data_IF_111862952158
#
_entry.id   IF_111862952158
#
_cell.length_a   1.000
_cell.length_b   1.000
_cell.length_c   1.000
_cell.angle_alpha   90.00
_cell.angle_beta   90.00
_cell.angle_gamma   90.00
#
_symmetry.space_group_name_H-M   'P 1'
#
loop_
_entity.id
_entity.type
_entity.pdbx_description
1 polymer ?
#
# COMPACT_ATOMS: atom_id res chain seq x y z
N UNK A 1 10.38 -9.31 -38.65
CA UNK A 1 9.54 -10.29 -37.80
C UNK A 1 10.74 -9.66 -36.57
N UNK A 2 10.52 -8.53 -35.43
CA UNK A 2 11.69 -9.10 -34.54
C UNK A 2 11.05 -10.12 -33.20
N UNK A 3 11.66 -11.15 -32.87
CA UNK A 3 11.19 -11.95 -32.08
C UNK A 3 11.53 -11.64 -30.39
N UNK A 4 10.28 -10.96 -29.83
CA UNK A 4 10.66 -10.51 -28.81
C UNK A 4 11.13 -12.05 -27.71
N UNK A 5 12.45 -11.91 -27.77
CA UNK A 5 12.26 -12.92 -26.98
C UNK A 5 11.52 -12.28 -25.24
N UNK A 6 11.33 -13.21 -24.51
CA UNK A 6 10.67 -12.66 -23.02
C UNK A 6 11.94 -12.34 -22.34
N UNK A 7 11.94 -11.35 -21.58
CA UNK A 7 13.11 -10.88 -20.77
C UNK A 7 13.40 -12.53 -19.99
N UNK A 8 14.32 -12.96 -20.40
CA UNK A 8 15.36 -14.62 -19.30
C UNK A 8 14.95 -13.62 -17.70
N UNK A 9 13.94 -14.44 -16.65
CA UNK A 9 14.23 -14.98 -15.27
C UNK A 9 15.85 -14.95 -15.35
N UNK A 10 16.93 -13.98 -14.44
CA UNK A 10 17.60 -14.11 -13.80
C UNK A 10 17.62 -15.57 -12.87
N UNK A 11 17.97 -16.90 -13.15
CA UNK A 11 17.71 -17.52 -12.13
C UNK A 11 19.35 -18.35 -12.23
N UNK A 12 19.99 -18.32 -10.52
CA UNK A 12 20.86 -18.92 -10.57
C UNK A 12 21.09 -20.64 -10.49
N UNK A 13 21.98 -21.08 -11.16
CA UNK A 13 22.48 -22.88 -11.50
C UNK A 13 23.19 -23.07 -10.30
N UNK A 14 24.24 -21.92 -9.54
CA UNK A 14 24.86 -22.66 -8.18
C UNK A 14 24.80 -21.67 -7.19
N UNK A 15 25.31 -21.76 -5.87
CA UNK A 15 25.30 -20.63 -4.91
C UNK A 15 26.14 -19.95 -4.96
N UNK A 16 25.54 -18.76 -4.27
CA UNK A 16 26.54 -17.37 -4.29
C UNK A 16 26.11 -16.73 -2.94
N UNK A 17 27.70 -16.91 -2.53
CA UNK A 17 27.40 -15.72 -0.73
C UNK A 17 28.76 -16.56 -0.26
N UNK A 18 27.98 -16.72 1.38
CA UNK A 18 29.05 -16.99 2.20
C UNK A 18 29.19 -18.51 1.80
N UNK A 19 30.41 -19.22 1.72
CA UNK A 19 30.62 -20.78 1.75
C UNK A 19 29.99 -21.40 -0.10
N UNK A 20 29.45 -20.39 -0.69
CA UNK A 20 28.70 -20.65 -2.62
C UNK A 20 29.87 -20.76 -2.87
N UNK A 21 29.31 -21.71 -3.96
CA UNK A 21 30.51 -22.17 -5.41
C UNK A 21 31.05 -20.91 -6.04
N UNK A 22 30.22 -19.48 -5.64
CA UNK A 22 31.07 -18.53 -6.29
C UNK A 22 31.23 -18.24 -7.71
N UNK A 23 29.93 -18.67 -8.56
CA UNK A 23 30.37 -18.55 -9.80
C UNK A 23 30.40 -17.12 -10.50
N UNK A 24 31.94 -16.45 -11.16
CA UNK A 24 32.12 -15.46 -11.36
C UNK A 24 31.08 -14.67 -11.91
N UNK A 25 30.10 -15.01 -12.67
CA UNK A 25 28.82 -14.43 -13.81
C UNK A 25 27.65 -14.52 -12.87
N UNK A 26 27.86 -15.41 -11.59
CA UNK A 26 26.60 -15.37 -11.15
C UNK A 26 26.58 -14.70 -9.85
N UNK A 27 28.00 -14.53 -9.43
CA UNK A 27 28.09 -13.26 -8.28
C UNK A 27 28.19 -11.92 -9.29
N UNK A 28 28.90 -11.39 -10.42
CA UNK A 28 28.05 -10.56 -10.90
C UNK A 28 27.33 -9.82 -10.85
N UNK A 29 26.03 -11.36 -11.53
CA UNK A 29 24.45 -10.46 -11.67
C UNK A 29 23.91 -10.46 -10.52
N UNK A 30 24.47 -11.31 -9.21
CA UNK A 30 23.57 -10.82 -8.05
C UNK A 30 24.10 -9.37 -7.35
N UNK A 31 25.30 -9.33 -7.81
CA UNK A 31 25.90 -8.03 -7.26
C UNK A 31 25.47 -6.64 -7.75
N UNK A 32 24.96 -7.12 -9.76
CA UNK A 32 24.05 -5.89 -10.21
C UNK A 32 22.77 -5.88 -9.69
N UNK A 33 21.87 -6.83 -9.41
CA UNK A 33 20.43 -7.22 -8.88
C UNK A 33 20.46 -6.38 -8.08
N UNK A 34 21.08 -6.10 -6.61
CA UNK A 34 21.12 -5.89 -5.40
C UNK A 34 21.31 -4.58 -5.51
N UNK A 35 22.60 -4.31 -6.33
CA UNK A 35 22.83 -2.47 -6.49
C UNK A 35 21.20 -2.13 -7.09
N UNK A 36 20.58 -2.41 -8.29
CA UNK A 36 19.90 -1.78 -9.08
C UNK A 36 18.41 -2.00 -7.97
N UNK A 37 18.39 -3.00 -7.31
CA UNK A 37 17.66 -2.85 -5.70
C UNK A 37 17.37 -1.85 -4.84
N UNK A 38 18.60 -1.54 -5.23
CA UNK A 38 18.22 0.34 -4.54
C UNK A 38 19.17 -0.27 -2.88
N UNK A 39 20.15 -1.05 -2.71
CA UNK A 39 20.87 -1.08 -1.70
C UNK A 39 22.37 -0.13 -1.70
N UNK A 40 22.76 0.64 -2.79
CA UNK A 40 22.78 2.23 -2.19
C UNK A 40 22.29 3.05 -1.54
N UNK A 41 20.89 3.25 -2.31
CA UNK A 41 19.71 4.18 -2.11
C UNK A 41 19.95 3.91 -0.34
N UNK A 42 19.72 2.56 -0.06
CA UNK A 42 19.02 2.14 1.42
C UNK A 42 20.23 2.21 2.09
N UNK A 43 21.95 2.19 1.99
CA UNK A 43 22.55 2.16 3.16
C UNK A 43 23.77 3.24 3.02
N UNK A 44 23.64 3.52 1.69
CA UNK A 44 25.11 4.73 1.14
C UNK A 44 26.05 3.96 1.14
N UNK A 45 26.21 2.62 0.63
CA UNK A 45 27.50 1.73 0.38
C UNK A 45 27.27 1.63 -1.26
N UNK A 46 28.34 1.36 -1.89
CA UNK A 46 28.45 1.36 -3.23
C UNK A 46 28.70 -0.40 -3.27
N UNK A 47 28.11 -1.15 -3.82
CA UNK A 47 28.19 -2.69 -3.75
C UNK A 47 29.65 -2.41 -5.21
N UNK A 48 30.41 -2.99 -5.03
CA UNK A 48 31.11 -3.86 -6.62
C UNK A 48 30.81 -4.24 -7.37
N UNK A 49 30.24 -4.45 -8.61
CA UNK A 49 30.13 -5.53 -9.58
C UNK A 49 31.45 -6.08 -10.69
N UNK A 50 32.35 -6.96 -9.72
CA UNK A 50 33.21 -7.54 -10.27
C UNK A 50 33.39 -9.41 -10.21
N UNK A 51 32.33 -9.92 -9.39
CA UNK A 51 31.81 -11.13 -9.87
C UNK A 51 32.79 -11.76 -8.14
N UNK A 52 33.49 -11.10 -7.79
CA UNK A 52 34.36 -11.49 -6.58
C UNK A 52 33.18 -11.66 -5.50
N UNK A 53 32.94 -12.64 -4.83
CA UNK A 53 31.89 -12.63 -3.71
C UNK A 53 33.14 -12.77 -1.87
N UNK A 54 33.01 -10.98 -2.24
CA UNK A 54 33.89 -10.71 -0.93
C UNK A 54 32.63 -10.24 0.28
N UNK A 55 33.33 -9.32 1.08
CA UNK A 55 32.69 -9.16 2.69
C UNK A 55 31.70 -8.51 1.99
N UNK A 56 31.49 -6.83 1.46
CA UNK A 56 30.77 -6.36 0.86
C UNK A 56 29.69 -6.84 0.19
N UNK A 57 29.60 -8.14 -0.71
CA UNK A 57 29.02 -9.03 -1.40
C UNK A 57 28.19 -9.47 -0.29
N UNK A 58 28.67 -10.70 0.69
CA UNK A 58 28.36 -11.07 1.57
C UNK A 58 27.68 -10.05 2.63
N UNK A 59 27.91 -9.22 2.68
CA UNK A 59 26.92 -8.48 3.50
C UNK A 59 25.84 -7.33 2.57
N UNK A 60 26.10 -7.09 1.54
CA UNK A 60 24.98 -7.32 0.96
C UNK A 60 23.48 -7.83 0.34
N UNK A 61 24.01 -9.25 0.16
CA UNK A 61 23.22 -10.27 0.53
C UNK A 61 22.44 -10.56 1.88
N UNK A 62 23.22 -10.48 2.76
CA UNK A 62 22.72 -10.69 3.86
C UNK A 62 21.42 -9.36 4.17
N UNK A 63 21.97 -8.15 4.00
CA UNK A 63 20.56 -7.03 3.89
C UNK A 63 19.84 -7.27 3.60
N UNK A 64 19.82 -7.86 2.13
CA UNK A 64 18.66 -8.19 2.05
C UNK A 64 17.64 -9.32 2.45
N UNK A 65 17.97 -10.62 2.29
CA UNK A 65 17.77 -11.43 3.28
C UNK A 65 16.85 -10.80 4.60
N UNK A 66 17.32 -9.87 5.21
CA UNK A 66 16.70 -9.02 6.51
C UNK A 66 15.58 -8.57 6.00
N UNK A 67 16.05 -7.84 4.97
CA UNK A 67 14.88 -7.19 4.34
C UNK A 67 13.54 -8.00 3.78
N UNK A 68 14.14 -9.55 3.12
CA UNK A 68 12.49 -10.12 3.19
C UNK A 68 12.27 -11.18 4.66
N UNK A 69 13.12 -11.11 5.39
CA UNK A 69 12.51 -11.86 6.35
C UNK A 69 13.87 -12.71 6.38
N UNK A 70 14.50 -13.35 6.19
CA UNK A 70 14.79 -14.14 5.78
C UNK A 70 16.18 -14.52 6.98
N UNK A 71 16.54 -15.84 6.91
CA UNK A 71 17.77 -15.84 7.82
C UNK A 71 19.01 -15.35 6.96
N UNK A 72 19.85 -14.54 7.91
CA UNK A 72 20.85 -13.29 7.18
C UNK A 72 21.75 -14.82 7.24
N UNK A 73 21.41 -15.55 6.28
CA UNK A 73 23.29 -16.69 6.18
C UNK A 73 24.64 -15.70 5.36
N UNK A 74 24.03 -14.86 4.66
CA UNK A 74 24.73 -14.42 3.35
C UNK A 74 24.99 -15.44 2.33
N UNK A 75 23.99 -16.22 2.16
CA UNK A 75 23.92 -17.32 1.33
C UNK A 75 23.03 -17.89 0.37
N UNK A 76 22.98 -17.55 -1.03
CA UNK A 76 21.67 -17.64 -2.04
C UNK A 76 22.21 -19.13 -2.57
N UNK A 77 20.80 -19.96 -2.42
CA UNK A 77 20.64 -21.38 -3.67
C UNK A 77 19.83 -20.78 -4.47
N UNK A 78 19.94 -21.74 -5.20
CA UNK A 78 19.13 -21.80 -6.68
C UNK A 78 17.79 -22.16 -6.09
N UNK A 79 17.80 -22.55 -5.10
CA UNK A 79 16.25 -22.88 -4.66
C UNK A 79 15.57 -22.11 -3.90
N UNK A 80 16.34 -20.57 -3.68
CA UNK A 80 15.71 -19.28 -3.22
C UNK A 80 15.07 -18.51 -4.17
N UNK A 81 13.95 -19.33 -4.62
CA UNK A 81 13.42 -18.72 -5.92
C UNK A 81 12.80 -17.23 -5.53
N UNK A 82 11.99 -16.97 -4.25
CA UNK A 82 11.60 -15.74 -3.90
C UNK A 82 12.50 -14.54 -3.84
N UNK A 83 13.72 -15.19 -3.10
CA UNK A 83 14.92 -13.77 -2.72
C UNK A 83 15.39 -13.63 -4.76
N UNK A 84 15.17 -14.29 -5.28
CA UNK A 84 15.60 -14.54 -6.94
C UNK A 84 14.35 -13.65 -7.27
N UNK A 85 13.11 -13.53 -7.33
CA UNK A 85 12.17 -12.97 -7.43
C UNK A 85 11.81 -11.26 -7.35
N UNK A 86 12.11 -11.46 -6.18
CA UNK A 86 12.23 -10.25 -5.35
C UNK A 86 13.35 -9.47 -6.14
N UNK A 87 14.72 -9.68 -6.33
CA UNK A 87 15.46 -8.82 -7.02
C UNK A 87 15.36 -8.66 -8.58
N UNK A 88 14.61 -9.77 -8.99
CA UNK A 88 14.58 -9.74 -10.32
C UNK A 88 13.47 -8.36 -10.38
N UNK A 89 12.51 -8.62 -10.23
CA UNK A 89 11.06 -7.63 -9.85
C UNK A 89 11.66 -6.52 -9.84
N UNK A 90 12.53 -6.14 -8.76
CA UNK A 90 13.29 -4.82 -8.04
C UNK A 90 13.74 -4.05 -9.29
N UNK A 91 14.54 -4.79 -9.95
CA UNK A 91 15.52 -4.72 -10.95
C UNK A 91 14.93 -4.26 -12.49
N UNK A 92 14.00 -4.63 -12.75
CA UNK A 92 12.93 -4.96 -13.94
C UNK A 92 12.83 -3.31 -14.28
N UNK A 93 12.94 -3.03 -15.28
CA UNK A 93 12.30 -1.83 -15.93
C UNK A 93 10.71 -1.63 -16.37
N UNK A 94 9.65 -2.49 -15.68
CA UNK A 94 8.64 -3.13 -15.75
C UNK A 94 7.87 -2.30 -14.80
N UNK A 95 8.05 -0.90 -14.25
CA UNK A 95 7.70 0.11 -14.02
C UNK A 95 6.10 0.39 -14.61
N UNK A 96 5.99 -0.10 -15.86
CA UNK A 96 4.95 0.06 -16.47
C UNK A 96 3.97 -0.52 -15.91
N UNK A 97 2.70 -0.02 -16.06
CA UNK A 97 1.40 -0.74 -15.59
C UNK A 97 1.07 -1.74 -16.37
N UNK A 98 1.22 -3.59 -15.86
CA UNK A 98 0.73 -4.58 -16.21
C UNK A 98 -0.69 -4.35 -16.68
N UNK A 99 -1.11 -3.63 -15.87
CA UNK A 99 -2.73 -3.94 -15.73
C UNK A 99 -2.93 -2.53 -15.69
N UNK A 100 -3.27 -1.65 -16.93
CA UNK A 100 -4.09 -0.32 -16.74
C UNK A 100 -5.07 -0.27 -17.31
N UNK A 101 -6.08 -1.81 -17.34
CA UNK A 101 -7.19 -2.16 -17.72
C UNK A 101 -8.31 -2.40 -16.36
N UNK A 102 -8.63 -2.04 -16.04
CA UNK A 102 -10.10 -3.48 -14.97
C UNK A 102 -11.08 -2.10 -14.22
N UNK A 103 -11.95 -2.78 -14.01
CA UNK A 103 -13.03 -1.80 -13.22
C UNK A 103 -13.12 -1.72 -11.79
N UNK A 104 -12.62 -0.15 -11.73
CA UNK A 104 -12.61 0.54 -10.54
C UNK A 104 -13.88 0.12 -9.45
N UNK A 105 -14.51 -0.56 -9.47
CA UNK A 105 -15.69 -0.96 -8.54
C UNK A 105 -14.87 -1.93 -7.24
N UNK A 106 -15.89 -1.68 -6.36
CA UNK A 106 -15.76 -2.31 -4.89
C UNK A 106 -17.57 -3.33 -4.14
N UNK A 107 -17.22 -3.81 -3.61
CA UNK A 107 -18.53 -4.90 -2.96
C UNK A 107 -18.96 -3.65 -2.51
N UNK A 108 -18.37 -2.80 -1.45
CA UNK A 108 -18.98 -1.81 -0.74
C UNK A 108 -18.21 -0.39 -0.76
N UNK A 109 -18.67 0.61 -0.64
CA UNK A 109 -18.27 1.47 0.51
C UNK A 109 -17.31 2.29 -1.49
N UNK A 110 -18.32 2.09 -2.16
CA UNK A 110 -17.70 2.76 -3.52
C UNK A 110 -17.41 4.54 -3.48
N UNK A 111 -18.26 5.43 -2.69
CA UNK A 111 -18.38 6.58 -2.38
C UNK A 111 -16.19 6.76 -1.67
N UNK A 112 -16.55 5.81 -0.58
CA UNK A 112 -14.89 6.27 -0.26
C UNK A 112 -13.98 6.35 -0.98
N UNK A 113 -14.19 4.51 -1.71
CA UNK A 113 -13.28 4.31 -2.61
C UNK A 113 -13.12 5.16 -3.71
N UNK A 114 -14.04 5.91 -4.21
CA UNK A 114 -13.74 6.56 -5.05
C UNK A 114 -13.17 7.89 -5.15
N UNK A 115 -13.54 8.91 -3.52
CA UNK A 115 -12.55 9.43 -2.88
C UNK A 115 -11.28 9.56 -2.10
N UNK A 116 -10.48 8.56 -2.19
CA UNK A 116 -9.47 8.11 -1.07
C UNK A 116 -8.35 8.18 -2.53
N UNK A 117 -8.86 8.09 -3.60
CA UNK A 117 -7.13 8.01 -4.24
C UNK A 117 -7.65 7.91 -5.79
N UNK A 118 -6.48 8.39 -6.74
CA UNK A 118 -5.97 8.79 -8.44
C UNK A 118 -5.66 7.55 -9.01
N UNK A 119 -6.26 7.14 -9.93
CA UNK A 119 -5.82 6.26 -11.03
C UNK A 119 -5.71 6.55 -12.36
N UNK A 120 -4.87 5.82 -12.85
CA UNK A 120 -4.75 6.25 -14.60
C UNK A 120 -5.81 6.72 -15.01
N UNK A 121 -6.96 6.10 -14.98
CA UNK A 121 -8.26 6.48 -15.78
C UNK A 121 -8.45 8.20 -15.33
N UNK A 122 -7.46 8.81 -14.59
CA UNK A 122 -7.77 10.27 -14.34
C UNK A 122 -6.45 11.30 -14.69
N UNK A 123 -5.43 10.21 -15.18
CA UNK A 123 -4.06 10.60 -16.00
C UNK A 123 -4.21 10.92 -17.48
N UNK A 124 -3.66 11.94 -18.15
CA UNK A 124 -3.46 11.91 -19.73
C UNK A 124 -1.98 11.01 -20.20
N UNK A 125 -2.21 10.20 -21.00
CA UNK A 125 -1.46 9.67 -21.49
C UNK A 125 -0.04 10.67 -22.16
N UNK A 126 1.17 10.69 -22.20
CA UNK A 126 2.01 9.88 -22.05
C UNK A 126 2.53 9.86 -20.45
N UNK A 127 2.35 8.62 -19.42
CA UNK A 127 2.78 8.96 -17.90
C UNK A 127 4.43 8.81 -18.53
N UNK A 128 5.19 9.74 -18.40
CA UNK A 128 6.47 10.09 -17.24
C UNK A 128 6.02 10.14 -15.64
N UNK A 129 6.98 9.80 -15.14
CA UNK A 129 6.96 9.71 -13.34
C UNK A 129 6.61 11.43 -13.55
N UNK A 130 5.99 12.04 -13.45
CA UNK A 130 5.97 13.33 -12.86
C UNK A 130 5.19 12.97 -11.49
N UNK A 131 5.48 12.62 -10.12
CA UNK A 131 5.10 12.68 -9.29
C UNK A 131 3.33 13.46 -9.41
N UNK A 132 2.53 12.38 -9.56
CA UNK A 132 1.30 12.91 -9.44
C UNK A 132 0.82 12.93 -8.29
N UNK A 133 0.16 13.79 -7.49
CA UNK A 133 -0.12 13.86 -6.13
C UNK A 133 -1.72 12.77 -5.85
N UNK A 134 -1.19 12.05 -4.81
CA UNK A 134 -2.31 10.61 -4.39
C UNK A 134 -2.57 9.36 -5.61
N UNK A 135 -1.98 9.33 -6.27
CA UNK A 135 -1.60 8.25 -7.05
C UNK A 135 -1.49 6.94 -5.87
N UNK A 136 -2.80 5.97 -5.89
CA UNK A 136 -2.70 5.38 -4.80
C UNK A 136 -2.08 3.99 -5.17
N UNK A 137 -1.67 3.44 -6.38
CA UNK A 137 -0.76 2.24 -6.91
C UNK A 137 0.30 2.00 -6.35
N UNK A 138 1.03 2.83 -5.82
CA UNK A 138 2.28 2.76 -5.23
C UNK A 138 2.99 3.21 -4.03
N UNK A 139 3.57 3.22 -3.03
CA UNK A 139 3.92 4.07 -2.08
C UNK A 139 3.86 5.28 -2.15
N UNK A 140 3.14 5.96 -1.03
CA UNK A 140 2.86 7.08 -0.58
C UNK A 140 3.05 7.75 1.03
N UNK A 141 3.33 8.95 1.26
CA UNK A 141 3.46 9.48 2.28
C UNK A 141 2.55 10.61 2.02
N UNK A 142 1.44 11.23 2.75
CA UNK A 142 1.12 12.37 2.57
C UNK A 142 1.34 13.49 3.84
N UNK A 143 1.62 14.44 3.21
CA UNK A 143 2.68 15.55 3.88
C UNK A 143 2.03 16.20 5.30
N UNK A 144 1.90 15.29 6.00
CA UNK A 144 1.06 15.37 7.35
C UNK A 144 2.24 14.63 8.45
N UNK A 145 1.92 15.39 9.48
CA UNK A 145 3.18 15.18 10.59
C UNK A 145 2.41 13.33 11.46
N UNK A 146 1.44 12.89 10.91
CA UNK A 146 0.28 11.86 11.26
C UNK A 146 -0.18 11.00 10.79
N UNK A 147 0.25 10.79 9.40
CA UNK A 147 -0.03 9.93 8.22
C UNK A 147 1.69 9.29 8.37
N UNK A 148 1.27 8.43 8.00
CA UNK A 148 2.54 6.88 7.67
C UNK A 148 2.69 6.62 6.17
N UNK A 149 2.86 5.48 6.00
CA UNK A 149 3.56 5.06 4.78
C UNK A 149 2.03 4.64 4.48
N UNK A 150 1.81 5.14 3.39
CA UNK A 150 0.80 4.25 2.65
C UNK A 150 0.21 3.98 1.35
N UNK A 151 -0.43 2.62 1.32
CA UNK A 151 0.03 1.78 -0.19
C UNK A 151 -1.96 1.92 -0.45
N UNK A 152 -2.34 1.94 -1.64
CA UNK A 152 -3.62 1.77 -2.67
C UNK A 152 -4.45 3.55 -1.64
N UNK A 153 -5.70 3.07 -1.62
CA UNK A 153 -6.79 3.94 -1.73
C UNK A 153 -6.97 3.76 0.00
N UNK A 154 -5.97 4.71 0.72
CA UNK A 154 -6.62 4.40 2.07
C UNK A 154 -5.54 3.77 2.94
N UNK A 155 -4.81 2.65 2.93
CA UNK A 155 -4.56 1.40 3.73
C UNK A 155 -2.95 2.11 3.92
N UNK A 156 -2.66 3.07 5.10
CA UNK A 156 -2.42 3.65 6.53
C UNK A 156 -1.32 2.71 7.28
N UNK A 157 0.13 2.52 7.16
CA UNK A 157 0.79 1.78 8.10
C UNK A 157 1.25 2.45 9.48
N UNK A 158 0.90 3.37 9.50
CA UNK A 158 1.42 4.34 10.34
C UNK A 158 0.99 3.84 11.91
N UNK A 159 -0.17 3.23 11.79
CA UNK A 159 -0.82 2.68 13.67
C UNK A 159 -0.77 1.27 13.49
N UNK A 160 -0.04 0.64 12.46
CA UNK A 160 -0.39 -0.89 12.22
C UNK A 160 0.96 -1.73 12.66
N UNK A 161 0.81 -2.51 13.30
CA UNK A 161 1.81 -3.61 13.38
C UNK A 161 2.82 -4.37 12.22
N UNK A 162 3.78 -4.54 12.10
CA UNK A 162 4.35 -5.40 11.04
C UNK A 162 3.99 -6.72 10.59
N UNK A 163 3.22 -7.64 11.47
CA UNK A 163 2.18 -8.35 11.23
C UNK A 163 0.78 -8.20 10.60
N UNK A 164 0.00 -7.42 10.89
CA UNK A 164 -1.05 -7.35 10.51
C UNK A 164 -0.98 -6.66 8.93
N UNK A 165 0.22 -5.77 8.68
CA UNK A 165 0.94 -5.00 7.13
C UNK A 165 0.62 -6.23 6.68
N UNK A 166 1.79 -7.55 6.50
CA UNK A 166 2.16 -8.27 6.12
C UNK A 166 0.59 -8.94 5.96
N UNK A 167 0.15 -9.37 7.00
CA UNK A 167 -0.85 -10.46 6.15
C UNK A 167 -1.97 -9.97 5.34
N UNK A 168 -2.19 -8.37 5.84
CA UNK A 168 -3.70 -7.49 5.35
C UNK A 168 -2.81 -8.15 3.82
N UNK A 169 -1.70 -7.61 3.39
CA UNK A 169 -1.06 -7.32 2.08
C UNK A 169 -0.94 -8.76 1.34
N UNK A 170 -0.55 -9.81 2.24
CA UNK A 170 -0.78 -11.10 1.41
C UNK A 170 -2.17 -11.75 1.26
N UNK A 171 -3.41 -11.29 1.93
CA UNK A 171 -4.55 -11.27 1.65
C UNK A 171 -5.10 -10.81 0.74
N UNK A 172 -4.49 -9.45 0.61
CA UNK A 172 -4.81 -8.78 -0.51
C UNK A 172 -4.58 -9.19 -2.36
N UNK A 173 -3.53 -10.19 -1.82
CA UNK A 173 -2.70 -10.93 -3.18
C UNK A 173 -1.62 -10.32 -3.65
N UNK A 174 -1.14 -9.53 -3.08
CA UNK A 174 0.22 -8.68 -2.66
C UNK A 174 1.25 -9.58 -2.95
N UNK A 175 2.52 -9.65 -3.52
CA UNK A 175 3.27 -10.45 -3.42
C UNK A 175 3.73 -10.53 -1.91
N UNK A 176 4.93 -11.41 -1.90
CA UNK A 176 5.64 -11.26 -0.35
C UNK A 176 6.54 -10.91 0.10
N UNK A 177 7.43 -10.36 -0.82
CA UNK A 177 8.65 -9.67 -1.18
C UNK A 177 8.18 -8.24 -0.74
N UNK A 178 7.04 -8.01 -1.95
CA UNK A 178 6.55 -6.40 -1.38
C UNK A 178 5.76 -6.42 0.00
N UNK A 179 5.36 -7.30 0.56
CA UNK A 179 4.31 -7.40 1.67
C UNK A 179 5.76 -7.32 3.40
N UNK A 180 6.85 -8.34 2.64
CA UNK A 180 7.52 -8.15 3.92
C UNK A 180 8.63 -6.44 3.66
N UNK A 181 8.65 -6.04 2.83
CA UNK A 181 9.37 -4.73 2.65
C UNK A 181 8.52 -3.80 3.54
N UNK A 182 7.00 -3.33 3.00
CA UNK A 182 5.91 -2.99 3.42
C UNK A 182 6.05 -3.19 4.71
N UNK A 183 5.90 -4.45 5.58
CA UNK A 183 6.07 -4.64 6.89
C UNK A 183 6.76 -3.91 7.99
N UNK A 184 7.78 -3.76 7.36
CA UNK A 184 9.08 -3.03 7.97
C UNK A 184 8.68 -1.47 7.83
N UNK A 185 7.84 -0.86 7.34
CA UNK A 185 7.10 0.99 7.37
C UNK A 185 5.91 0.64 8.76
N UNK A 186 5.38 -0.61 9.90
CA UNK A 186 5.53 -0.45 10.35
C UNK A 186 5.62 1.01 11.52
N UNK A 187 4.76 1.61 12.07
CA UNK A 187 4.85 2.50 13.17
C UNK A 187 5.80 3.84 12.47
N UNK A 188 5.84 4.08 11.32
CA UNK A 188 6.72 4.62 10.83
C UNK A 188 5.63 6.11 10.30
N UNK A 189 5.96 7.62 10.46
CA UNK A 189 5.40 8.65 10.38
C UNK A 189 6.38 9.61 10.09
N UNK A 190 5.77 10.85 9.48
CA UNK A 190 6.11 12.04 8.88
C UNK A 190 7.40 11.02 8.30
N UNK A 191 8.71 12.26 8.56
CA UNK A 191 10.00 12.01 7.89
C UNK A 191 10.60 10.67 7.91
N UNK A 192 10.44 9.72 8.51
CA UNK A 192 10.51 8.47 8.60
C UNK A 192 9.48 7.76 7.32
N UNK A 193 8.69 8.02 7.41
CA UNK A 193 7.87 7.38 6.49
C UNK A 193 8.30 8.35 5.06
N UNK A 194 8.35 9.32 5.05
CA UNK A 194 8.92 10.03 3.83
C UNK A 194 10.10 9.12 3.08
N UNK A 195 11.43 8.77 3.78
CA UNK A 195 12.45 8.65 4.01
C UNK A 195 12.06 7.38 3.52
N UNK A 196 11.17 6.36 4.28
CA UNK A 196 10.69 4.83 3.71
C UNK A 196 10.49 4.98 2.22
N UNK A 197 9.28 5.82 1.89
CA UNK A 197 8.89 5.91 0.22
C UNK A 197 10.37 6.31 -0.63
N UNK A 198 10.76 7.56 -0.23
CA UNK A 198 11.83 7.26 -0.86
C UNK A 198 12.89 6.28 -1.05
N UNK A 199 13.45 5.58 -0.32
CA UNK A 199 14.30 4.37 -0.07
C UNK A 199 13.16 3.04 -0.89
N UNK A 200 12.07 2.67 -0.22
CA UNK A 200 11.65 1.44 -0.51
C UNK A 200 10.40 1.19 -1.51
N UNK A 201 10.09 2.58 -1.57
CA UNK A 201 9.12 2.61 -2.99
C UNK A 201 9.44 2.14 -4.49
N UNK A 202 10.75 2.25 -4.90
CA UNK A 202 11.12 2.10 -6.33
C UNK A 202 11.24 0.33 -6.26
N UNK A 203 11.73 -0.13 -5.01
CA UNK A 203 11.34 -1.53 -4.98
C UNK A 203 9.86 -2.44 -4.76
N UNK A 204 8.89 -1.75 -3.86
CA UNK A 204 7.94 -2.24 -4.20
C UNK A 204 7.23 -1.90 -5.19
N UNK A 205 7.32 -0.84 -5.81
CA UNK A 205 6.32 -0.82 -7.14
C UNK A 205 5.13 -0.33 -7.21
N UNK A 206 4.30 -0.89 -8.17
CA UNK A 206 3.22 -0.75 -8.64
C UNK A 206 2.00 -1.86 -8.10
N UNK A 207 0.90 -1.66 -7.45
CA UNK A 207 0.54 -2.89 -7.21
C UNK A 207 -0.85 -2.77 -8.15
N UNK A 208 -1.79 -3.74 -8.55
CA UNK A 208 -2.70 -4.06 -9.53
C UNK A 208 -3.95 -3.36 -9.48
N UNK A 209 -4.74 -2.70 -10.34
CA UNK A 209 -6.23 -2.83 -9.67
C UNK A 209 -6.64 -3.93 -9.00
N UNK A 210 -6.95 -5.01 -9.14
CA UNK A 210 -7.23 -5.99 -8.22
C UNK A 210 -6.65 -6.08 -6.60
N UNK A 211 -5.34 -5.73 -7.11
CA UNK A 211 -4.51 -5.83 -5.35
C UNK A 211 -4.68 -4.99 -4.66
N UNK A 212 -5.38 -3.32 -5.17
CA UNK A 212 -5.71 -2.27 -4.49
C UNK A 212 -7.10 -2.27 -3.97
N UNK A 213 -8.34 -3.11 -4.81
CA UNK A 213 -9.53 -3.16 -4.30
C UNK A 213 -9.77 -3.97 -3.51
N UNK A 214 -8.77 -5.14 -3.79
CA UNK A 214 -8.58 -6.07 -2.37
C UNK A 214 -8.55 -5.89 -0.96
N UNK A 215 -6.91 -4.75 -1.18
CA UNK A 215 -6.73 -4.00 0.34
C UNK A 215 -7.72 -3.04 0.65
N UNK A 216 -8.07 -2.54 -0.59
CA UNK A 216 -9.47 -1.92 0.26
C UNK A 216 -10.48 -1.81 0.87
N UNK A 217 -10.93 -3.10 0.63
CA UNK A 217 -12.22 -3.93 0.63
C UNK A 217 -11.63 -4.34 1.95
N UNK A 218 -10.57 -4.99 2.29
CA UNK A 218 -9.68 -5.44 3.92
C UNK A 218 -9.88 -4.26 4.45
N UNK A 219 -9.71 -2.83 4.18
CA UNK A 219 -9.42 -1.70 5.62
C UNK A 219 -10.95 -0.99 5.47
N UNK A 220 -12.15 -1.05 4.30
CA UNK A 220 -13.13 -0.53 4.38
C UNK A 220 -13.79 -1.64 5.64
N UNK A 221 -13.61 -2.99 5.87
CA UNK A 221 -14.52 -3.66 6.30
C UNK A 221 -13.94 -3.78 8.05
N UNK A 222 -12.72 -3.46 8.33
CA UNK A 222 -12.59 -2.96 9.67
C UNK A 222 -12.98 -1.57 10.07
N UNK A 223 -13.07 -0.35 8.86
CA UNK A 223 -13.95 0.76 9.46
C UNK A 223 -15.64 0.87 9.44
N UNK A 224 -15.82 -0.34 8.57
CA UNK A 224 -17.30 -0.90 9.18
C UNK A 224 -17.44 -1.32 10.60
N UNK A 225 -16.53 -1.93 10.62
CA UNK A 225 -17.22 -2.97 11.75
C UNK A 225 -16.99 -1.73 13.28
N UNK A 226 -15.82 -0.87 13.24
CA UNK A 226 -15.49 0.01 13.85
C UNK A 226 -17.10 1.13 13.79
N UNK A 227 -17.47 1.41 12.83
CA UNK A 227 -18.57 2.35 13.08
C UNK A 227 -19.94 1.89 13.70
N UNK A 228 -20.34 0.09 13.06
CA UNK A 228 -21.26 -0.49 13.59
C UNK A 228 -21.15 -0.82 14.72
N UNK A 229 -20.21 -1.42 15.43
CA UNK A 229 -20.08 -1.49 16.99
C UNK A 229 -20.05 -0.49 17.85
N UNK A 230 -19.49 1.09 17.05
CA UNK A 230 -19.41 2.32 17.93
C UNK A 230 -20.73 2.97 17.91
N UNK A 231 -22.01 2.56 17.02
CA UNK A 231 -23.24 3.11 16.64
C UNK A 231 -24.02 2.32 17.32
N UNK A 232 -23.79 1.02 17.69
CA UNK A 232 -24.38 0.01 19.07
C UNK A 232 -24.44 0.43 20.00
N UNK A 233 -23.71 0.75 20.69
CA UNK A 233 -22.92 1.48 21.77
C UNK A 233 -23.68 2.65 22.11
N UNK A 234 -23.72 3.74 21.12
CA UNK A 234 -24.26 5.00 21.09
C UNK A 234 -25.49 5.06 20.87
N UNK A 235 -26.47 3.98 20.22
CA UNK A 235 -27.77 4.02 19.77
C UNK A 235 -28.84 3.99 20.64
N UNK A 236 -28.24 3.42 21.65
CA UNK A 236 -29.18 2.53 22.83
C UNK A 236 -29.97 4.21 23.45
N UNK A 237 -28.81 5.03 23.57
CA UNK A 237 -28.95 6.50 24.31
C UNK A 237 -29.26 7.40 23.64
N UNK A 238 -29.85 7.13 21.94
CA UNK A 238 -30.63 8.00 21.37
C UNK A 238 -31.84 7.48 21.20
N UNK A 239 -33.33 8.67 21.21
CA UNK A 239 -34.80 7.63 20.90
C UNK A 239 -34.76 7.36 19.71
N UNK A 240 -35.58 6.38 19.78
CA UNK A 240 -36.17 5.82 18.61
C UNK A 240 -34.98 5.47 17.48
N UNK A 241 -33.88 5.31 18.04
CA UNK A 241 -32.19 5.05 17.28
C UNK A 241 -32.90 3.58 16.37
N UNK A 242 -33.14 3.24 15.09
CA UNK A 242 -33.21 2.01 14.30
C UNK A 242 -31.81 1.26 14.50
N UNK A 243 -32.18 -0.17 14.11
CA UNK A 243 -31.05 -1.39 14.20
C UNK A 243 -29.99 -0.54 13.43
N UNK A 244 -28.92 -0.63 12.96
CA UNK A 244 -27.83 -0.34 12.29
C UNK A 244 -28.28 -0.80 10.62
N UNK A 245 -28.66 -2.20 10.84
CA UNK A 245 -29.24 -2.60 9.27
C UNK A 245 -30.23 -1.75 8.67
N UNK A 246 -30.85 -1.41 9.69
CA UNK A 246 -32.21 -0.57 9.50
C UNK A 246 -31.94 0.75 8.59
N UNK A 247 -30.74 1.42 8.84
CA UNK A 247 -30.65 2.46 8.07
C UNK A 247 -30.15 3.00 6.79
N UNK A 248 -30.87 3.93 6.48
CA UNK A 248 -30.64 4.08 4.99
C UNK A 248 -29.19 3.71 4.11
N UNK A 249 -28.85 3.18 3.36
CA UNK A 249 -27.71 2.18 3.21
C UNK A 249 -26.98 3.84 2.17
N UNK A 250 -27.42 4.90 2.23
CA UNK A 250 -26.56 6.11 1.78
C UNK A 250 -25.98 6.66 3.08
N UNK A 251 -26.84 6.96 3.92
CA UNK A 251 -26.28 6.80 5.37
C UNK A 251 -25.12 6.26 5.88
N UNK A 252 -25.90 5.12 5.58
CA UNK A 252 -24.15 4.54 6.21
C UNK A 252 -23.53 4.20 5.49
N UNK A 253 -22.89 4.32 4.56
CA UNK A 253 -22.15 4.62 3.05
C UNK A 253 -21.48 5.79 3.66
N UNK A 254 -21.88 6.96 4.20
CA UNK A 254 -21.41 8.22 4.31
C UNK A 254 -20.58 8.27 5.70
N UNK A 255 -21.39 7.48 6.95
CA UNK A 255 -20.86 7.35 8.03
C UNK A 255 -19.56 6.37 8.01
N UNK A 256 -19.39 5.24 7.14
CA UNK A 256 -18.25 4.82 7.34
C UNK A 256 -17.57 5.44 6.29
N UNK A 257 -17.52 6.24 5.36
CA UNK A 257 -16.91 7.12 4.84
C UNK A 257 -15.86 8.34 5.97
N UNK A 258 -16.86 8.89 6.14
CA UNK A 258 -16.32 9.60 7.85
C UNK A 258 -15.53 9.14 8.93
N UNK A 259 -15.92 8.08 9.34
CA UNK A 259 -14.75 6.57 9.96
C UNK A 259 -13.74 6.22 9.34
N UNK A 260 -13.52 6.20 8.24
CA UNK A 260 -12.67 5.64 7.16
C UNK A 260 -11.62 7.08 6.92
N UNK A 261 -12.43 8.37 7.07
CA UNK A 261 -11.20 9.98 7.23
C UNK A 261 -10.93 10.27 8.61
N UNK A 262 -11.91 9.86 9.20
CA UNK A 262 -11.40 10.40 11.05
C UNK A 262 -12.54 10.90 11.59
N UNK A 263 -13.32 9.95 12.27
CA UNK A 263 -14.78 10.71 12.99
C UNK A 263 -14.16 11.57 14.21
N UNK A 264 -15.07 12.82 14.47
CA UNK A 264 -14.49 14.32 15.33
C UNK A 264 -15.59 13.93 16.27
N UNK A 265 -16.63 13.84 16.08
CA UNK A 265 -17.97 13.31 17.28
C UNK A 265 -18.85 12.50 16.74
N UNK A 266 -18.61 11.46 17.27
CA UNK A 266 -19.04 10.20 16.86
C UNK A 266 -20.44 10.05 17.13
N UNK A 267 -21.03 10.68 18.57
CA UNK A 267 -22.36 10.85 18.90
C UNK A 267 -23.41 11.90 17.85
N UNK A 268 -22.35 13.22 17.68
CA UNK A 268 -23.62 14.21 17.21
C UNK A 268 -23.41 13.47 15.14
N UNK A 269 -22.84 13.32 14.67
CA UNK A 269 -22.84 12.59 13.64
C UNK A 269 -24.17 11.38 13.35
N UNK A 270 -24.24 10.46 14.78
CA UNK A 270 -25.32 9.24 14.58
C UNK A 270 -26.45 9.82 14.86
N UNK A 271 -26.71 11.02 16.15
CA UNK A 271 -27.68 11.61 15.99
C UNK A 271 -27.98 12.59 14.72
N UNK A 272 -27.57 12.80 13.86
CA UNK A 272 -27.60 13.12 12.34
C UNK A 272 -28.52 12.42 11.89
N UNK A 273 -27.57 11.12 11.32
CA UNK A 273 -27.72 10.18 10.95
C UNK A 273 -29.47 9.30 11.09
N UNK A 274 -29.60 9.61 12.64
CA UNK A 274 -30.88 9.06 12.97
C UNK A 274 -32.17 9.89 12.29
N UNK A 275 -31.92 11.12 12.90
CA UNK A 275 -33.23 12.24 12.30
C UNK A 275 -33.21 12.00 10.60
N UNK A 276 -32.24 12.08 9.60
CA UNK A 276 -31.97 11.30 8.76
C UNK A 276 -31.10 12.03 7.61
N UNK A 277 -31.36 11.72 6.28
CA UNK A 277 -30.23 12.26 5.59
C UNK A 277 -30.09 13.93 5.41
N UNK A 278 -31.40 14.55 5.30
CA UNK A 278 -31.65 15.95 5.63
C UNK A 278 -30.41 16.50 6.86
N UNK A 279 -30.74 16.15 7.80
CA UNK A 279 -30.18 16.57 9.25
C UNK A 279 -28.44 15.90 9.46
N UNK A 280 -28.23 14.94 8.57
CA UNK A 280 -26.64 14.68 8.30
C UNK A 280 -26.08 16.12 7.08
N UNK A 281 -26.85 15.66 6.11
CA UNK A 281 -26.22 16.81 5.39
C UNK A 281 -26.53 18.01 5.93
N UNK A 282 -27.20 18.63 6.87
CA UNK A 282 -26.81 19.95 7.52
C UNK A 282 -25.83 19.91 8.83
N UNK A 283 -25.39 18.49 9.45
CA UNK A 283 -24.69 18.11 10.16
C UNK A 283 -23.03 18.39 9.45
N UNK A 284 -23.02 17.81 8.40
CA UNK A 284 -21.54 18.08 7.33
C UNK A 284 -21.24 19.53 7.22
N UNK A 285 -22.52 20.07 6.44
CA UNK A 285 -22.34 21.30 6.35
C UNK A 285 -21.84 22.03 7.46
N UNK A 286 -22.26 21.93 8.61
CA UNK A 286 -22.03 22.70 9.78
C UNK A 286 -20.67 22.26 10.43
N UNK A 287 -20.12 21.17 9.52
CA UNK A 287 -18.78 20.65 10.42
C UNK A 287 -17.62 20.79 9.72
N UNK A 288 -16.53 22.26 10.07
CA UNK A 288 -15.70 22.83 9.21
C UNK A 288 -14.73 21.58 8.56
N UNK A 289 -14.45 21.00 9.08
CA UNK A 289 -13.36 19.51 9.28
C UNK A 289 -14.33 18.80 8.29
N UNK A 290 -15.41 18.52 7.75
CA UNK A 290 -16.13 17.52 7.11
C UNK A 290 -16.22 18.40 5.54
N UNK A 291 -16.76 19.60 5.85
CA UNK A 291 -16.80 20.57 4.59
C UNK A 291 -15.40 20.80 3.88
N UNK A 292 -14.10 20.76 5.08
CA UNK A 292 -12.66 20.52 4.21
C UNK A 292 -12.61 19.92 3.02
N UNK A 293 -13.14 18.47 2.86
CA UNK A 293 -12.89 17.65 2.20
C UNK A 293 -14.04 17.04 0.94
N UNK A 294 -15.32 17.97 1.27
CA UNK A 294 -16.75 17.82 0.53
C UNK A 294 -15.98 17.60 -1.09
N UNK A 295 -15.41 18.40 -1.04
CA UNK A 295 -15.41 18.40 -2.98
C UNK A 295 -14.60 17.46 -3.56
N UNK A 296 -14.12 17.03 -2.63
CA UNK A 296 -13.30 15.28 -3.24
C UNK A 296 -14.78 14.30 -3.11
N UNK A 297 -14.95 14.13 -1.93
CA UNK A 297 -15.69 13.11 -1.15
C UNK A 297 -17.27 13.07 -1.89
N UNK A 298 -17.86 14.32 -1.83
CA UNK A 298 -19.16 14.41 -2.78
C UNK A 298 -20.56 13.39 -1.73
N UNK A 299 -20.12 13.57 -0.79
CA UNK A 299 -21.30 13.23 0.43
C UNK A 299 -22.60 13.73 0.42
N UNK A 300 -22.76 15.08 0.69
CA UNK A 300 -23.61 16.02 0.41
C UNK A 300 -24.45 15.27 -1.37
N UNK A 301 -23.86 15.61 -2.31
CA UNK A 301 -24.75 14.72 -3.11
C UNK A 301 -25.01 13.86 -3.17
N UNK A 302 -24.39 12.78 -2.90
CA UNK A 302 -24.71 11.53 -2.27
C UNK A 302 -25.75 11.47 -2.00
N UNK A 303 -25.92 12.23 -0.32
CA UNK A 303 -27.12 12.14 0.13
C UNK A 303 -29.09 12.85 -0.36
N UNK A 304 -28.36 13.27 -1.33
CA UNK A 304 -29.43 14.07 -2.12
C UNK A 304 -30.28 13.08 -2.88
#
# INVERSE_FOLDING_TARGET
MAIITPPRIFRLTSSVGTCGTNNTDEVKAVQQLIDNAGYQLATGQTLVINGRCDTATTEAIRWYQRLLNMSPNGLIQPTDTWFMQALNEASAPHWRPKHSGGPLRVQQGQITFDAEGVDYITAVAPFRQKRYPNFSRILQWPPTNSSGVTLGRGYDMGNRSSGEIFTTLKQAGIEEYKAAICSKAAHLKGRQAEQFVKVYGPLVGEITHEQQIRLFELAYQVKLNEARNLYGRISHTIPNAPAWEQLDQKIRDVIIDIFYQGVHNARALFQASIEGKNALIAHIRNTPTYMSFESHRNRIRYLQ
#
